data_IF_736720769639
#
_entry.id   IF_736720769639
#
_cell.length_a   1.000
_cell.length_b   1.000
_cell.length_c   1.000
_cell.angle_alpha   90.00
_cell.angle_beta   90.00
_cell.angle_gamma   90.00
#
_symmetry.space_group_name_H-M   'P 1'
#
loop_
_entity.id
_entity.type
_entity.pdbx_description
1 polymer ?
#
# COMPACT_ATOMS: atom_id res chain seq x y z
N UNK A 1 -5.92 64.42 25.31
CA UNK A 1 -7.42 64.02 25.21
C UNK A 1 -7.79 63.02 24.15
N UNK A 2 -7.63 61.77 24.04
CA UNK A 2 -8.37 61.09 22.71
C UNK A 2 -8.36 59.69 23.69
N UNK A 3 -9.25 59.64 23.92
CA UNK A 3 -9.24 57.67 24.37
C UNK A 3 -10.41 57.31 22.93
N UNK A 4 -9.24 55.69 22.77
CA UNK A 4 -10.02 55.12 21.92
C UNK A 4 -10.81 54.03 22.74
N UNK A 5 -12.13 54.18 22.13
CA UNK A 5 -12.96 52.89 23.04
C UNK A 5 -12.88 51.45 22.35
N UNK A 6 -12.47 50.80 23.03
CA UNK A 6 -12.68 49.19 22.14
C UNK A 6 -14.44 48.80 22.20
N UNK A 7 -14.87 48.55 21.20
CA UNK A 7 -16.23 47.11 20.86
C UNK A 7 -15.55 46.30 20.31
N UNK A 8 -16.17 44.88 20.89
CA UNK A 8 -16.11 43.74 20.18
C UNK A 8 -17.55 43.42 20.74
N UNK A 9 -18.25 42.99 19.28
CA UNK A 9 -19.29 42.52 19.81
C UNK A 9 -19.04 41.21 19.10
N UNK A 10 -19.38 40.17 20.11
CA UNK A 10 -19.10 38.48 19.96
C UNK A 10 -20.78 38.04 19.49
N UNK A 11 -20.78 37.49 17.71
CA UNK A 11 -21.84 36.68 17.17
C UNK A 11 -21.48 35.43 17.71
N UNK A 12 -22.42 34.17 18.67
CA UNK A 12 -22.12 32.75 18.76
C UNK A 12 -23.60 32.36 17.81
N UNK A 13 -22.76 31.70 16.56
CA UNK A 13 -23.78 30.87 15.90
C UNK A 13 -23.91 29.56 16.34
N UNK A 14 -24.33 28.96 16.59
CA UNK A 14 -25.01 27.53 17.06
C UNK A 14 -25.83 27.10 15.61
N UNK A 15 -24.85 26.12 15.15
CA UNK A 15 -25.23 25.34 14.49
C UNK A 15 -25.30 23.86 14.56
N UNK A 16 -26.73 23.49 13.97
CA UNK A 16 -27.41 22.31 14.54
C UNK A 16 -27.02 21.31 13.38
N UNK A 17 -26.21 20.23 13.80
CA UNK A 17 -25.73 19.35 12.89
C UNK A 17 -26.93 18.04 12.63
N UNK A 18 -27.20 17.78 12.25
CA UNK A 18 -28.89 16.29 11.90
C UNK A 18 -27.60 15.86 10.99
N UNK A 19 -26.99 14.64 11.83
CA UNK A 19 -26.48 13.47 11.21
C UNK A 19 -27.42 12.36 10.58
N UNK A 20 -27.26 12.27 9.38
CA UNK A 20 -27.85 11.21 8.71
C UNK A 20 -27.05 10.26 8.68
N UNK A 21 -27.80 9.14 9.51
CA UNK A 21 -26.77 7.69 9.18
C UNK A 21 -26.75 7.20 8.13
N UNK A 22 -25.57 7.04 7.23
CA UNK A 22 -25.50 6.49 6.12
C UNK A 22 -25.28 5.07 6.89
N UNK A 23 -25.52 3.78 6.98
CA UNK A 23 -25.25 2.55 7.44
C UNK A 23 -23.82 2.12 6.34
N UNK A 24 -22.83 1.97 7.39
CA UNK A 24 -21.59 1.57 7.41
C UNK A 24 -21.14 0.33 7.81
N UNK A 25 -21.58 -0.89 6.75
CA UNK A 25 -20.83 -1.96 7.17
C UNK A 25 -19.75 -1.88 6.86
N UNK A 26 -19.23 -1.91 8.66
CA UNK A 26 -17.96 -2.00 9.29
C UNK A 26 -17.55 -3.64 9.60
N UNK A 27 -17.06 -4.08 8.28
CA UNK A 27 -16.08 -4.91 9.09
C UNK A 27 -14.38 -4.69 10.02
N UNK A 28 -15.00 -5.64 11.07
CA UNK A 28 -13.94 -5.34 12.26
C UNK A 28 -12.82 -5.57 11.25
N UNK A 29 -11.50 -5.11 12.00
CA UNK A 29 -10.53 -5.19 12.23
C UNK A 29 -9.64 -5.56 13.26
N UNK A 30 -9.02 -6.66 13.01
CA UNK A 30 -8.35 -7.27 14.61
C UNK A 30 -8.35 -6.16 15.50
N UNK A 31 -8.70 -6.22 16.32
CA UNK A 31 -7.28 -5.21 17.11
C UNK A 31 -6.66 -6.09 18.18
N UNK A 32 -5.09 -5.91 17.38
CA UNK A 32 -4.10 -6.05 17.96
C UNK A 32 -4.19 -6.75 19.84
N UNK A 33 -4.31 -7.10 20.24
CA UNK A 33 -4.25 -7.26 21.75
C UNK A 33 -3.89 -8.80 22.02
N UNK A 34 -2.74 -9.13 22.20
CA UNK A 34 -2.06 -9.93 23.08
C UNK A 34 -0.90 -10.80 22.88
N UNK A 35 0.36 -10.31 23.31
CA UNK A 35 1.67 -10.79 24.18
C UNK A 35 2.66 -10.99 23.10
N UNK A 36 3.69 -9.96 23.37
CA UNK A 36 5.23 -9.57 22.92
C UNK A 36 5.37 -10.22 21.52
N UNK A 37 5.40 -9.49 20.40
CA UNK A 37 6.15 -9.00 18.93
C UNK A 37 5.62 -8.20 18.19
N UNK A 38 5.80 -7.56 17.64
CA UNK A 38 5.84 -6.91 16.73
C UNK A 38 4.71 -5.86 16.62
N UNK A 39 3.90 -5.37 16.69
CA UNK A 39 2.41 -4.28 16.12
C UNK A 39 2.72 -3.27 15.74
N UNK A 40 3.33 -3.11 14.27
CA UNK A 40 3.80 -1.78 13.76
C UNK A 40 3.52 -1.91 12.16
N UNK A 41 3.29 -0.88 11.25
CA UNK A 41 3.47 -0.98 9.74
C UNK A 41 4.80 0.63 9.96
N UNK A 42 5.59 -0.11 8.83
CA UNK A 42 6.56 1.29 8.66
C UNK A 42 6.60 1.60 7.43
N UNK A 43 6.02 2.62 6.73
CA UNK A 43 6.21 3.40 5.15
C UNK A 43 7.59 4.02 5.17
N UNK A 44 8.28 3.05 4.04
CA UNK A 44 9.76 3.79 3.78
C UNK A 44 9.45 4.46 2.67
N UNK A 45 9.62 5.76 2.54
CA UNK A 45 9.90 6.99 1.68
C UNK A 45 11.48 7.02 1.41
N UNK A 46 11.16 7.94 -0.09
CA UNK A 46 12.59 9.16 -0.25
C UNK A 46 12.37 10.50 -0.60
N UNK A 47 11.99 10.57 -1.29
CA UNK A 47 11.63 12.34 -1.58
C UNK A 47 10.26 13.08 -1.26
N UNK A 48 9.34 12.13 -1.06
CA UNK A 48 8.04 12.65 -0.48
C UNK A 48 7.23 11.91 0.52
N UNK A 49 7.50 12.57 1.77
CA UNK A 49 6.74 12.62 2.74
C UNK A 49 5.34 12.41 3.29
N UNK A 50 4.44 13.48 1.97
CA UNK A 50 3.41 13.74 1.89
C UNK A 50 2.93 12.50 1.10
N UNK A 51 3.46 12.06 -0.18
CA UNK A 51 2.82 11.06 -0.53
C UNK A 51 2.97 9.87 0.47
N UNK A 52 3.72 9.43 1.24
CA UNK A 52 3.54 8.42 2.31
C UNK A 52 2.49 8.94 3.02
N UNK A 53 2.33 10.15 3.90
CA UNK A 53 1.73 10.33 4.56
C UNK A 53 -0.04 9.64 4.41
N UNK A 54 -0.19 10.31 2.55
CA UNK A 54 -1.51 9.73 2.14
C UNK A 54 -1.80 8.37 2.34
N UNK A 55 -0.54 7.58 2.25
CA UNK A 55 -1.20 6.13 2.20
C UNK A 55 -1.18 5.59 3.80
N UNK A 56 -0.43 6.83 4.68
CA UNK A 56 -0.72 6.17 6.12
C UNK A 56 -2.23 6.66 6.58
N UNK A 57 -2.68 7.68 6.07
CA UNK A 57 -3.99 8.27 6.41
C UNK A 57 -4.74 7.67 5.80
N UNK A 58 -4.47 6.75 4.98
CA UNK A 58 -5.99 6.17 4.15
C UNK A 58 -5.84 4.23 4.98
N UNK A 59 -4.81 4.02 5.62
CA UNK A 59 -4.61 3.09 6.75
C UNK A 59 -5.47 3.62 7.60
N UNK A 60 -5.29 4.72 8.72
CA UNK A 60 -6.07 5.50 9.74
C UNK A 60 -7.64 5.04 9.22
N UNK A 61 -7.45 6.18 7.82
CA UNK A 61 -9.35 5.99 7.91
C UNK A 61 -9.98 4.34 7.80
N UNK A 62 -9.01 3.72 7.53
CA UNK A 62 -9.47 1.87 7.66
C UNK A 62 -9.65 1.63 9.05
N UNK A 63 -8.79 2.34 10.00
CA UNK A 63 -9.11 1.62 11.44
C UNK A 63 -7.97 1.46 12.10
N UNK A 64 -6.95 1.82 11.52
CA UNK A 64 -5.34 1.08 11.70
C UNK A 64 -4.98 2.57 12.63
N UNK A 65 -4.27 1.80 13.93
CA UNK A 65 -4.04 2.79 14.91
C UNK A 65 -2.77 3.59 14.78
N UNK A 66 -2.88 5.39 14.08
CA UNK A 66 -1.91 6.16 13.69
C UNK A 66 -0.79 6.20 14.71
N UNK A 67 -0.53 5.58 15.89
CA UNK A 67 0.84 5.37 16.51
C UNK A 67 1.51 4.27 16.36
N UNK A 68 0.85 2.92 15.49
CA UNK A 68 1.15 1.48 14.86
C UNK A 68 2.32 2.34 13.69
N UNK A 69 1.59 3.22 12.75
CA UNK A 69 1.74 3.37 11.82
C UNK A 69 3.08 4.54 11.24
N UNK A 70 4.71 4.21 11.24
CA UNK A 70 5.82 4.72 11.33
C UNK A 70 6.11 5.24 9.77
N UNK A 71 6.24 6.52 9.95
CA UNK A 71 6.52 7.26 7.83
C UNK A 71 8.72 7.01 8.53
N UNK A 72 8.88 6.42 7.62
CA UNK A 72 10.48 6.48 7.90
C UNK A 72 11.11 6.93 5.76
N UNK A 73 11.70 8.05 6.36
CA UNK A 73 12.54 8.04 5.26
C UNK A 73 13.55 7.08 4.95
N UNK A 74 13.97 6.47 3.53
CA UNK A 74 14.85 5.92 3.40
C UNK A 74 16.40 6.29 3.68
N UNK A 75 16.79 7.45 4.46
CA UNK A 75 17.61 8.00 4.49
C UNK A 75 18.32 7.70 5.76
N UNK A 76 17.31 7.21 6.15
CA UNK A 76 17.41 6.49 8.14
C UNK A 76 17.47 5.04 8.45
N UNK A 77 17.48 4.75 7.11
CA UNK A 77 17.93 3.42 7.65
C UNK A 77 19.43 3.01 7.25
N UNK A 78 20.29 4.47 7.09
CA UNK A 78 21.66 4.64 7.21
C UNK A 78 22.56 4.21 8.69
N UNK A 79 21.18 4.30 9.62
CA UNK A 79 21.72 4.50 10.95
C UNK A 79 21.39 3.07 11.51
N UNK A 80 23.17 2.78 11.96
CA UNK A 80 23.07 1.24 12.97
C UNK A 80 21.83 1.57 13.97
N UNK A 81 21.11 2.05 14.46
CA UNK A 81 20.26 1.97 15.24
C UNK A 81 18.88 1.49 14.71
N UNK A 82 18.37 1.83 13.70
CA UNK A 82 17.64 1.60 12.74
C UNK A 82 17.38 -0.04 12.67
N UNK A 83 16.11 -0.36 13.52
CA UNK A 83 15.63 -2.08 13.45
C UNK A 83 14.57 -2.21 13.02
N UNK A 84 14.38 -2.67 11.74
CA UNK A 84 13.12 -2.79 11.07
C UNK A 84 12.59 -4.51 11.62
N UNK A 85 13.33 -5.02 12.17
CA UNK A 85 12.55 -6.14 13.28
C UNK A 85 11.52 -5.70 14.23
N UNK A 86 11.14 -4.20 14.55
CA UNK A 86 10.09 -4.33 15.45
C UNK A 86 8.91 -4.09 14.93
N UNK A 87 8.72 -4.07 13.22
CA UNK A 87 7.40 -3.91 12.64
C UNK A 87 6.84 -5.10 12.12
N UNK A 88 5.48 -5.29 11.79
CA UNK A 88 4.88 -6.65 11.78
C UNK A 88 4.73 -6.42 10.01
N UNK A 89 5.08 -5.15 9.31
CA UNK A 89 4.92 -4.95 8.04
C UNK A 89 5.78 -4.02 7.61
N UNK A 90 6.72 -4.14 6.32
CA UNK A 90 7.55 -3.03 6.05
C UNK A 90 6.43 -2.55 4.46
N UNK A 91 6.16 -1.45 4.04
CA UNK A 91 5.44 -0.65 3.18
C UNK A 91 6.74 -0.44 1.99
N UNK A 92 7.33 -0.55 1.02
CA UNK A 92 7.92 0.30 0.23
C UNK A 92 7.15 1.43 -0.69
N UNK A 93 6.95 2.94 -0.24
CA UNK A 93 6.22 3.56 -1.25
C UNK A 93 7.24 3.60 -2.66
N UNK A 94 6.62 4.16 -3.87
CA UNK A 94 6.80 3.81 -5.15
C UNK A 94 7.78 4.66 -5.57
N UNK A 95 8.57 5.84 -4.74
CA UNK A 95 9.19 6.76 -4.74
C UNK A 95 10.66 6.34 -4.39
N UNK A 96 10.85 5.16 -3.38
CA UNK A 96 11.75 4.37 -2.83
C UNK A 96 12.89 3.88 -4.18
N UNK A 97 13.11 4.48 -5.34
CA UNK A 97 13.90 3.31 -6.42
C UNK A 97 15.27 3.49 -5.87
N UNK A 98 15.87 4.19 -5.21
CA UNK A 98 17.43 4.01 -5.00
C UNK A 98 17.77 2.99 -3.94
N UNK A 99 16.47 2.05 -3.62
CA UNK A 99 16.89 1.27 -2.95
C UNK A 99 17.64 -0.20 -3.23
N UNK A 100 17.57 -0.35 -4.90
CA UNK A 100 18.25 -1.17 -5.51
C UNK A 100 19.64 -1.30 -5.53
N UNK A 101 20.14 -0.18 -5.14
CA UNK A 101 21.72 0.30 -5.72
C UNK A 101 22.38 -0.13 -4.13
N UNK A 102 21.56 0.21 -3.04
CA UNK A 102 22.28 0.19 -1.65
C UNK A 102 22.38 -1.30 -0.87
N UNK A 103 23.91 -1.43 -0.96
CA UNK A 103 24.09 -2.74 -0.10
C UNK A 103 23.65 -2.59 1.33
N UNK A 104 23.64 -2.04 2.04
CA UNK A 104 23.44 -1.64 3.28
C UNK A 104 22.12 -1.24 3.71
N UNK A 105 21.28 -0.40 2.95
CA UNK A 105 20.02 -0.49 3.01
C UNK A 105 19.14 -1.50 2.79
N UNK A 106 19.77 -2.69 1.89
CA UNK A 106 19.46 -3.89 1.28
C UNK A 106 19.35 -4.94 2.24
N UNK A 107 20.81 -4.67 3.09
CA UNK A 107 20.50 -5.57 4.28
C UNK A 107 20.27 -5.53 5.69
N UNK A 108 19.90 -4.80 6.00
CA UNK A 108 18.75 -3.82 7.12
C UNK A 108 17.55 -4.52 6.55
N UNK A 109 17.16 -4.11 5.74
CA UNK A 109 15.26 -5.10 5.14
C UNK A 109 15.82 -5.71 4.67
N UNK A 110 16.85 -6.94 4.18
CA UNK A 110 16.76 -8.34 4.77
C UNK A 110 16.82 -9.03 5.95
N UNK A 111 17.72 -8.26 6.81
CA UNK A 111 17.50 -9.15 8.26
C UNK A 111 16.67 -8.80 8.71
N UNK A 112 16.04 -7.84 8.63
CA UNK A 112 14.60 -7.81 8.81
C UNK A 112 13.82 -9.09 9.37
N UNK A 113 14.13 -9.41 8.16
CA UNK A 113 13.13 -10.53 7.97
C UNK A 113 11.37 -10.39 7.68
N UNK A 114 10.86 -9.40 7.92
CA UNK A 114 9.86 -9.23 7.80
C UNK A 114 8.96 -9.45 6.50
N UNK A 115 7.75 -9.47 6.22
CA UNK A 115 6.73 -9.26 5.02
C UNK A 115 7.08 -7.80 4.47
N UNK A 116 7.06 -7.72 3.27
CA UNK A 116 6.97 -6.50 3.09
C UNK A 116 5.58 -6.24 1.37
N UNK A 117 5.39 -5.13 1.87
CA UNK A 117 4.54 -4.76 0.64
C UNK A 117 5.22 -3.96 -0.37
N UNK A 118 5.44 -4.20 -1.35
CA UNK A 118 6.55 -2.97 -2.60
C UNK A 118 5.24 -2.54 -3.57
N UNK A 119 5.38 -1.57 -3.49
CA UNK A 119 4.32 -0.29 -4.67
C UNK A 119 5.53 -0.45 -5.78
N UNK A 120 4.58 -0.75 -6.60
CA UNK A 120 5.23 -0.11 -8.27
C UNK A 120 6.57 -0.57 -8.66
N UNK A 121 7.09 0.22 -9.26
CA UNK A 121 8.76 -0.16 -9.64
C UNK A 121 9.63 -0.03 -9.25
N UNK A 122 9.24 0.59 -7.68
CA UNK A 122 10.56 0.95 -6.77
C UNK A 122 9.96 -0.96 -5.64
N UNK A 123 9.24 -1.15 -5.55
CA UNK A 123 8.61 -2.34 -4.63
C UNK A 123 9.41 -3.57 -5.80
N UNK A 124 8.95 -3.37 -7.43
CA UNK A 124 9.57 -4.79 -7.76
C UNK A 124 10.98 -4.51 -7.93
N UNK A 125 11.56 -3.38 -8.10
CA UNK A 125 13.28 -3.22 -8.12
C UNK A 125 13.95 -3.71 -6.22
N UNK A 126 13.27 -3.50 -5.42
CA UNK A 126 13.64 -3.61 -4.15
C UNK A 126 13.49 -5.19 -4.66
N UNK A 127 12.52 -6.14 -4.93
CA UNK A 127 12.28 -7.90 -5.55
C UNK A 127 13.50 -8.02 -6.11
N UNK A 128 14.17 -7.45 -7.06
CA UNK A 128 14.84 -7.99 -7.99
C UNK A 128 16.32 -8.08 -7.37
N UNK A 129 16.62 -7.05 -6.31
CA UNK A 129 17.75 -7.07 -5.36
C UNK A 129 17.45 -8.29 -4.42
N UNK A 130 16.62 -8.66 -4.13
CA UNK A 130 16.32 -9.69 -3.46
C UNK A 130 16.27 -11.11 -3.93
N UNK A 131 16.41 -11.01 -5.55
CA UNK A 131 16.49 -12.07 -6.83
C UNK A 131 14.88 -13.03 -6.29
N UNK A 132 13.91 -12.65 -6.15
CA UNK A 132 12.57 -12.97 -6.37
C UNK A 132 11.95 -12.91 -7.61
N UNK A 133 11.63 -13.29 -7.91
CA UNK A 133 10.51 -13.81 -9.56
C UNK A 133 9.27 -12.58 -9.95
N UNK A 134 8.97 -12.51 -8.39
CA UNK A 134 8.41 -10.69 -9.04
C UNK A 134 9.02 -9.29 -8.77
N UNK A 135 10.37 -9.40 -8.60
CA UNK A 135 11.32 -8.95 -9.37
C UNK A 135 10.84 -8.49 -11.00
N UNK A 136 12.04 -6.82 -10.90
CA UNK A 136 11.72 -5.79 -12.22
C UNK A 136 11.81 -6.51 -13.40
N UNK A 137 13.45 -7.63 -13.12
CA UNK A 137 13.35 -8.23 -14.67
C UNK A 137 12.69 -9.17 -15.08
N UNK A 138 11.83 -9.55 -14.39
CA UNK A 138 10.57 -10.40 -14.85
C UNK A 138 9.10 -9.12 -14.81
N UNK A 139 9.27 -8.51 -14.39
CA UNK A 139 7.84 -7.21 -14.77
C UNK A 139 8.25 -6.82 -16.29
N UNK A 140 6.86 -6.27 -16.51
CA UNK A 140 6.51 -5.01 -17.58
C UNK A 140 6.29 -3.83 -16.96
N UNK A 141 6.21 -2.34 -18.01
CA UNK A 141 5.96 -1.44 -17.51
C UNK A 141 4.26 -1.53 -18.34
N UNK A 142 3.33 -0.82 -17.84
CA UNK A 142 2.26 -0.99 -18.37
C UNK A 142 1.88 0.53 -17.65
N UNK A 143 1.71 1.27 -18.84
CA UNK A 143 0.88 2.32 -19.14
C UNK A 143 -0.57 2.18 -19.24
N UNK A 144 -1.58 3.01 -18.79
CA UNK A 144 -2.63 3.32 -19.13
C UNK A 144 -3.49 1.90 -18.07
N UNK A 145 -3.73 1.65 -17.56
CA UNK A 145 -4.05 0.74 -16.86
C UNK A 145 -4.35 1.18 -15.18
N UNK A 146 -6.23 1.15 -14.93
CA UNK A 146 -6.70 1.36 -14.02
C UNK A 146 -7.74 0.07 -13.92
N UNK A 147 -8.00 -1.08 -13.96
CA UNK A 147 -8.37 -2.37 -14.26
C UNK A 147 -7.57 -3.37 -13.57
N UNK A 148 -8.23 -4.38 -12.72
CA UNK A 148 -7.34 -5.78 -12.49
C UNK A 148 -8.61 -6.69 -12.71
N UNK A 149 -7.92 -7.77 -13.27
CA UNK A 149 -8.87 -9.37 -13.39
C UNK A 149 -8.84 -10.25 -12.21
N UNK A 150 -9.62 -10.53 -11.71
CA UNK A 150 -9.75 -11.36 -10.41
C UNK A 150 -9.41 -12.84 -11.36
N UNK A 151 -8.38 -13.27 -10.52
CA UNK A 151 -7.81 -14.58 -11.43
C UNK A 151 -8.46 -15.93 -10.54
N UNK A 152 -8.67 -15.94 -9.07
CA UNK A 152 -8.78 -16.81 -7.97
C UNK A 152 -9.63 -15.53 -7.33
N UNK A 153 -10.72 -15.89 -6.71
CA UNK A 153 -11.65 -15.09 -5.84
C UNK A 153 -11.74 -15.65 -4.31
N UNK A 154 -11.01 -17.24 -4.25
CA UNK A 154 -10.82 -17.68 -3.15
C UNK A 154 -9.48 -17.24 -2.36
N UNK A 155 -8.87 -16.63 -2.47
CA UNK A 155 -7.83 -15.61 -1.99
C UNK A 155 -8.71 -14.94 -0.68
N UNK A 156 -7.81 -14.88 0.13
CA UNK A 156 -8.45 -13.93 1.19
C UNK A 156 -8.25 -12.12 1.01
N UNK A 157 -7.39 -12.00 -0.04
CA UNK A 157 -7.22 -10.65 -0.49
C UNK A 157 -8.65 -10.22 -0.87
N UNK A 158 -9.19 -10.82 -1.54
CA UNK A 158 -10.67 -10.78 -2.12
C UNK A 158 -11.71 -10.28 -1.07
N UNK A 159 -11.15 -11.16 0.12
CA UNK A 159 -12.58 -11.18 0.98
C UNK A 159 -12.37 -10.05 2.72
N UNK A 160 -10.99 -10.01 3.22
CA UNK A 160 -10.83 -9.71 4.49
C UNK A 160 -9.65 -8.64 3.76
N UNK A 161 -10.07 -7.34 4.89
CA UNK A 161 -10.85 -6.93 5.89
C UNK A 161 -12.58 -6.76 5.15
N UNK A 162 -12.47 -6.14 4.20
CA UNK A 162 -13.41 -6.14 3.12
C UNK A 162 -13.74 -7.22 1.96
N UNK A 163 -14.68 -7.18 1.93
CA UNK A 163 -15.49 -8.21 1.03
C UNK A 163 -15.66 -7.39 -0.18
N UNK A 164 -15.30 -7.38 -1.23
CA UNK A 164 -15.22 -7.29 -2.79
C UNK A 164 -16.44 -7.62 -3.57
N UNK A 165 -16.85 -8.62 -2.58
CA UNK A 165 -18.40 -9.82 -3.54
C UNK A 165 -17.58 -9.99 -5.11
N UNK A 166 -16.48 -10.28 -5.33
CA UNK A 166 -16.14 -10.59 -6.87
C UNK A 166 -15.93 -12.00 -6.72
N UNK A 167 -16.02 -12.35 -7.89
CA UNK A 167 -15.86 -13.96 -8.81
C UNK A 167 -14.93 -13.77 -9.42
N UNK A 168 -13.87 -14.88 -9.36
CA UNK A 168 -13.28 -15.73 -10.70
C UNK A 168 -13.48 -14.93 -12.38
N UNK A 169 -13.01 -14.24 -13.12
CA UNK A 169 -13.06 -13.88 -14.08
C UNK A 169 -13.61 -11.69 -13.66
N UNK A 170 -13.96 -11.43 -13.02
CA UNK A 170 -14.34 -10.34 -12.64
C UNK A 170 -13.65 -9.61 -13.20
N UNK A 171 -14.27 -8.10 -13.20
CA UNK A 171 -12.60 -6.55 -13.39
C UNK A 171 -13.51 -5.53 -11.95
N UNK A 172 -12.48 -5.02 -11.56
CA UNK A 172 -12.29 -4.23 -10.99
C UNK A 172 -11.87 -3.19 -11.12
N UNK A 173 -12.57 -1.76 -11.02
CA UNK A 173 -11.64 -0.43 -11.27
C UNK A 173 -10.91 -0.03 -10.08
N UNK A 174 -9.66 -0.15 -10.11
CA UNK A 174 -8.88 0.17 -8.77
C UNK A 174 -8.13 1.38 -8.73
N UNK A 175 -8.19 2.23 -9.75
CA UNK A 175 -7.67 3.86 -10.17
C UNK A 175 -8.90 4.36 -10.93
N UNK A 176 -9.14 5.83 -10.26
CA UNK A 176 -10.39 6.58 -10.80
C UNK A 176 -9.74 7.22 -12.60
N UNK A 177 -8.69 6.85 -12.65
CA UNK A 177 -7.57 7.17 -14.09
C UNK A 177 -6.69 6.44 -14.41
N UNK A 178 -6.26 6.46 -15.60
CA UNK A 178 -5.08 5.52 -16.06
C UNK A 178 -3.75 6.06 -15.30
N UNK A 179 -3.13 5.28 -14.86
CA UNK A 179 -1.70 4.92 -14.16
C UNK A 179 -0.65 3.82 -14.84
N UNK A 180 0.54 4.40 -14.36
CA UNK A 180 1.27 3.60 -14.93
C UNK A 180 1.82 2.39 -13.66
N UNK A 181 1.99 1.54 -14.22
CA UNK A 181 2.00 0.04 -13.24
C UNK A 181 3.29 -0.81 -13.59
N UNK A 182 3.58 -1.81 -12.75
CA UNK A 182 4.64 -2.85 -12.93
C UNK A 182 3.79 -4.31 -13.06
N UNK A 183 4.19 -5.15 -13.68
CA UNK A 183 3.26 -6.15 -13.75
C UNK A 183 4.32 -7.31 -13.82
N UNK A 184 3.89 -8.09 -12.96
CA UNK A 184 4.81 -9.71 -13.34
C UNK A 184 4.58 -10.44 -14.63
N UNK A 185 5.45 -10.83 -15.72
CA UNK A 185 5.12 -11.62 -16.42
C UNK A 185 5.05 -13.35 -16.30
N UNK A 186 3.54 -13.61 -16.90
CA UNK A 186 3.08 -15.24 -16.42
C UNK A 186 4.52 -16.39 -17.62
N UNK A 187 5.59 -16.23 -16.93
CA UNK A 187 6.28 -17.31 -17.85
C UNK A 187 5.62 -18.73 -17.86
N UNK A 188 6.08 -19.76 -17.70
CA UNK A 188 6.08 -21.17 -18.14
C UNK A 188 6.44 -21.74 -16.22
N UNK A 189 5.74 -22.12 -15.41
CA UNK A 189 6.27 -22.41 -13.52
C UNK A 189 6.03 -21.65 -13.23
N UNK A 190 5.84 -20.04 -13.49
CA UNK A 190 5.91 -19.08 -12.54
C UNK A 190 5.25 -19.28 -11.28
N UNK A 191 3.85 -19.87 -11.67
CA UNK A 191 2.52 -20.18 -10.98
C UNK A 191 2.91 -21.01 -9.85
N UNK A 192 3.84 -21.94 -9.66
CA UNK A 192 4.40 -23.04 -8.43
C UNK A 192 5.47 -21.92 -7.49
N UNK A 193 5.58 -21.08 -7.64
CA UNK A 193 6.66 -20.54 -7.00
C UNK A 193 6.29 -19.12 -6.36
N UNK A 194 4.92 -18.06 -7.45
CA UNK A 194 4.68 -17.20 -7.19
C UNK A 194 3.18 -17.17 -7.44
N UNK A 195 2.29 -17.13 -6.53
CA UNK A 195 0.87 -16.63 -6.92
C UNK A 195 0.48 -15.20 -7.44
N UNK A 196 -0.17 -16.00 -8.36
CA UNK A 196 -0.84 -15.09 -9.20
C UNK A 196 -2.07 -14.20 -8.87
N UNK A 197 -2.36 -13.11 -8.41
CA UNK A 197 -3.73 -13.07 -7.65
C UNK A 197 -4.44 -11.93 -8.77
N UNK A 198 -3.90 -10.93 -9.39
CA UNK A 198 -4.45 -9.74 -10.27
C UNK A 198 -4.21 -9.74 -11.95
N UNK A 199 -4.59 -10.01 -12.51
CA UNK A 199 -3.98 -10.01 -13.49
C UNK A 199 -4.62 -8.48 -14.27
N UNK A 200 -3.65 -7.98 -15.19
CA UNK A 200 -4.23 -7.11 -16.44
C UNK A 200 -5.07 -7.45 -17.18
N UNK A 201 -6.17 -6.30 -17.18
CA UNK A 201 -7.05 -6.51 -18.23
C UNK A 201 -6.79 -6.34 -19.44
N UNK A 202 -5.75 -5.51 -19.94
CA UNK A 202 -4.83 -5.25 -20.86
C UNK A 202 -4.42 -5.86 -21.90
N UNK A 203 -3.51 -7.32 -20.97
CA UNK A 203 -2.52 -7.71 -21.28
C UNK A 203 -2.36 -9.01 -20.43
N UNK A 204 -2.98 -9.85 -21.00
CA UNK A 204 -3.42 -11.26 -19.91
C UNK A 204 -2.70 -11.98 -19.24
N UNK A 205 -1.01 -11.81 -19.62
CA UNK A 205 0.12 -12.92 -19.47
C UNK A 205 1.01 -11.60 -18.31
N UNK A 206 -0.18 -10.50 -18.02
CA UNK A 206 0.54 -9.56 -16.87
C UNK A 206 0.07 -9.80 -15.54
N UNK A 207 0.67 -9.23 -14.34
CA UNK A 207 -0.16 -9.47 -13.26
C UNK A 207 0.11 -8.48 -12.15
N UNK A 208 -0.81 -7.35 -12.26
CA UNK A 208 -0.39 -6.16 -11.25
C UNK A 208 -0.29 -6.78 -9.76
N UNK A 209 -0.90 -7.95 -9.28
CA UNK A 209 -1.13 -8.07 -7.96
C UNK A 209 -0.38 -9.51 -7.96
N UNK A 210 0.88 -10.05 -7.14
CA UNK A 210 1.60 -10.88 -7.35
C UNK A 210 1.74 -11.44 -5.72
N UNK A 211 2.28 -12.25 -5.12
CA UNK A 211 2.77 -12.61 -3.83
C UNK A 211 3.61 -13.99 -3.91
N UNK A 212 5.05 -13.88 -3.76
CA UNK A 212 5.97 -14.76 -3.45
C UNK A 212 6.74 -14.34 -1.95
N UNK A 213 6.11 -15.76 -1.25
CA UNK A 213 6.52 -15.84 0.11
C UNK A 213 6.13 -15.00 1.29
N UNK A 214 6.72 -13.78 1.59
CA UNK A 214 6.29 -12.85 2.16
C UNK A 214 6.73 -11.27 1.60
N UNK A 215 6.71 -11.61 0.62
CA UNK A 215 6.76 -10.44 -0.80
C UNK A 215 5.58 -10.12 -1.54
N UNK A 216 4.56 -8.94 -1.60
CA UNK A 216 4.01 -9.05 -2.25
C UNK A 216 4.07 -7.39 -3.02
N UNK A 217 3.87 -7.70 -4.23
CA UNK A 217 3.89 -6.43 -5.77
C UNK A 217 2.48 -6.32 -5.62
N UNK A 218 2.22 -4.87 -5.14
CA UNK A 218 1.17 -3.93 -5.62
C UNK A 218 1.52 -3.00 -6.71
N UNK A 219 1.62 -3.87 -8.26
CA UNK A 219 2.00 -3.35 -9.12
C UNK A 219 1.67 -1.71 -9.75
N UNK A 220 0.85 -1.42 -9.14
CA UNK A 220 0.33 0.21 -9.39
C UNK A 220 0.86 1.00 -8.92
N UNK A 221 1.59 2.04 -9.58
CA UNK A 221 1.81 3.57 -9.03
C UNK A 221 0.86 4.58 -8.99
N UNK A 222 -0.39 4.43 -9.11
CA UNK A 222 -1.27 5.57 -8.34
C UNK A 222 -0.74 7.31 -8.77
N UNK A 223 0.22 6.93 -10.22
CA UNK A 223 0.17 8.15 -10.94
C UNK A 223 0.05 7.99 -12.11
N UNK A 224 0.61 8.85 -13.22
CA UNK A 224 1.21 8.86 -14.61
C UNK A 224 2.54 8.89 -14.80
N UNK A 225 3.15 8.75 -13.66
CA UNK A 225 4.92 8.37 -13.63
C UNK A 225 5.29 7.22 -12.24
N UNK A 226 6.23 7.32 -12.60
CA UNK A 226 6.71 6.01 -11.68
C UNK A 226 6.97 6.13 -9.88
N UNK A 227 7.30 7.50 -10.02
CA UNK A 227 7.73 8.08 -8.58
C UNK A 227 6.82 8.62 -7.77
N UNK A 228 5.59 8.82 -8.11
CA UNK A 228 4.45 9.87 -7.51
C UNK A 228 3.56 9.35 -6.70
N UNK A 229 3.62 8.02 -6.28
CA UNK A 229 2.46 7.23 -6.18
C UNK A 229 1.37 8.10 -4.96
N UNK A 230 -0.33 8.44 -5.66
CA UNK A 230 -0.89 8.82 -4.70
C UNK A 230 -2.27 7.71 -4.84
N UNK A 231 -2.09 7.13 -3.17
CA UNK A 231 -3.60 6.89 -2.78
C UNK A 231 -5.04 7.42 -2.98
N UNK A 232 -4.94 9.00 -3.30
CA UNK A 232 -6.27 9.52 -3.40
C UNK A 232 -6.98 9.22 -4.64
N UNK A 233 -6.14 8.53 -5.21
CA UNK A 233 -6.97 8.23 -7.00
C UNK A 233 -7.03 6.83 -6.90
N UNK A 234 -7.26 5.86 -5.67
CA UNK A 234 -8.15 5.44 -5.62
C UNK A 234 -9.16 5.05 -5.94
N UNK A 235 -10.37 3.92 -6.41
CA UNK A 235 -11.58 3.89 -6.29
C UNK A 235 -11.68 3.08 -4.47
N UNK A 236 -13.09 3.56 -4.36
CA UNK A 236 -13.92 2.52 -3.14
C UNK A 236 -12.99 1.07 -3.11
N UNK A 237 -13.47 0.52 -4.47
CA UNK A 237 -12.64 -0.58 -4.25
C UNK A 237 -11.46 -0.57 -4.31
N UNK A 238 -10.31 0.14 -4.99
CA UNK A 238 -9.31 -0.09 -5.43
C UNK A 238 -8.56 0.22 -3.59
N UNK A 239 -9.07 1.26 -2.98
CA UNK A 239 -9.06 1.49 -1.07
C UNK A 239 -9.29 0.42 -0.31
N UNK A 240 -10.45 -0.73 -1.15
CA UNK A 240 -10.58 -1.81 0.10
C UNK A 240 -9.79 -2.75 -0.27
N UNK A 241 -9.42 -3.59 -1.66
CA UNK A 241 -8.16 -4.16 -2.04
C UNK A 241 -6.78 -3.52 -1.62
N UNK A 242 -6.78 -2.80 -1.56
CA UNK A 242 -5.08 -2.20 -0.93
C UNK A 242 -5.54 -2.87 0.31
N UNK A 243 -6.45 -1.82 1.38
CA UNK A 243 -6.27 -2.56 2.97
C UNK A 243 -6.60 -4.04 2.54
N UNK A 244 -7.16 -4.60 2.29
CA UNK A 244 -7.21 -6.35 2.15
C UNK A 244 -5.71 -6.71 1.98
N UNK A 245 -4.56 -6.22 1.24
CA UNK A 245 -3.30 -6.40 1.03
C UNK A 245 -2.50 -6.35 1.83
N UNK A 246 -2.47 -4.98 3.01
CA UNK A 246 -2.02 -4.76 4.05
C UNK A 246 -2.11 -5.59 5.15
N UNK A 247 -3.76 -6.04 5.32
CA UNK A 247 -4.26 -6.60 6.42
C UNK A 247 -3.76 -8.11 5.79
N UNK A 248 -3.72 -8.63 4.86
CA UNK A 248 -2.91 -10.18 4.40
C UNK A 248 -1.30 -9.88 4.53
N UNK A 249 -1.09 -9.00 4.52
CA UNK A 249 0.70 -9.09 4.93
C UNK A 249 1.15 -9.25 6.06
N UNK A 250 -0.05 -8.36 7.25
CA UNK A 250 0.43 -8.48 8.55
C UNK A 250 -0.08 -10.02 9.62
N UNK A 251 -0.42 -11.27 8.57
CA UNK A 251 -0.49 -12.54 8.65
C UNK A 251 0.78 -13.21 8.35
N UNK A 252 1.29 -12.63 7.57
CA UNK A 252 2.54 -13.52 6.93
C UNK A 252 3.80 -13.48 8.01
#
# INVERSE_FOLDING_TARGET
MKRITFFVTLLIMIIIGVFISCDSDSGTIPSGGGSTGTSGIVIIYDTSRANAQKFKDLLIEAGYNDESIELMSFFQLESELTNLSRYGLIIINPEAYLLSADTNRLKKIKSSNRPILGISGAGARLFDSLRLNIGWGNCAVITNELRLGVVDSSYTIWKTPYNLGVKSGDSIDIYKSNVYSCAVYKRSGIDTIVTLIGQSKRSPNYYHIALEKKYLLWGFSGSTTFTNGNPDLLTNEGKKLFINAVALMLTK
#
